data_IF_817343509387
#
_entry.id   IF_817343509387
#
_cell.length_a   1.000
_cell.length_b   1.000
_cell.length_c   1.000
_cell.angle_alpha   90.00
_cell.angle_beta   90.00
_cell.angle_gamma   90.00
#
_symmetry.space_group_name_H-M   'P 1'
#
loop_
_entity.id
_entity.type
_entity.pdbx_description
1 polymer ?
#
# COMPACT_ATOMS: atom_id res chain seq x y z
N UNK A 1 -4.19 -52.78 29.08
CA UNK A 1 -4.07 -52.69 28.48
C UNK A 1 -4.91 -51.52 28.62
N UNK A 2 -3.91 -50.60 28.50
CA UNK A 2 -4.28 -49.22 28.61
C UNK A 2 -4.99 -48.83 27.11
N UNK A 3 -6.46 -47.93 26.69
CA UNK A 3 -6.45 -47.59 26.00
C UNK A 3 -6.72 -46.28 25.98
N UNK A 4 -5.72 -45.59 25.27
CA UNK A 4 -5.70 -44.33 25.21
C UNK A 4 -6.02 -43.38 24.07
N UNK A 5 -7.25 -42.96 23.64
CA UNK A 5 -6.77 -41.32 22.86
C UNK A 5 -8.52 -41.37 22.48
N UNK A 6 -9.02 -40.23 23.11
CA UNK A 6 -9.77 -38.93 22.61
C UNK A 6 -9.04 -37.93 22.27
N UNK A 7 -8.21 -37.70 21.20
CA UNK A 7 -7.97 -36.05 20.62
C UNK A 7 -9.11 -35.43 20.90
N UNK A 8 -9.42 -34.70 21.59
CA UNK A 8 -10.51 -33.52 21.49
C UNK A 8 -10.14 -32.23 20.41
N UNK A 9 -10.51 -32.33 19.19
CA UNK A 9 -10.29 -31.75 18.04
C UNK A 9 -10.98 -29.93 18.37
N UNK A 10 -9.85 -29.55 19.27
CA UNK A 10 -10.82 -27.93 19.45
C UNK A 10 -10.50 -26.87 18.23
N UNK A 11 -11.81 -26.70 17.78
CA UNK A 11 -12.04 -25.91 16.50
C UNK A 11 -12.43 -24.94 16.94
N UNK A 12 -11.20 -23.19 17.15
CA UNK A 12 -11.93 -22.43 17.62
C UNK A 12 -12.36 -21.88 16.06
N UNK A 13 -13.59 -21.50 16.34
CA UNK A 13 -14.60 -20.39 15.51
C UNK A 13 -13.86 -19.28 15.71
N UNK A 14 -13.04 -18.46 15.21
CA UNK A 14 -12.95 -17.12 15.21
C UNK A 14 -14.47 -16.31 14.85
N UNK A 15 -15.31 -16.01 15.44
CA UNK A 15 -16.57 -15.62 14.92
C UNK A 15 -16.61 -13.81 14.89
N UNK A 16 -15.56 -13.30 14.07
CA UNK A 16 -15.32 -12.01 13.66
C UNK A 16 -14.41 -11.85 12.50
N UNK A 17 -14.69 -10.63 11.77
CA UNK A 17 -14.19 -10.02 10.81
C UNK A 17 -12.63 -9.85 11.44
N UNK A 18 -11.66 -10.59 10.53
CA UNK A 18 -9.77 -10.40 11.48
C UNK A 18 -10.19 -8.99 10.54
N UNK A 19 -9.40 -7.74 11.34
CA UNK A 19 -8.70 -6.92 10.42
C UNK A 19 -7.32 -6.85 10.73
N UNK A 20 -6.42 -6.32 9.27
CA UNK A 20 -5.06 -5.97 9.41
C UNK A 20 -4.04 -5.08 8.64
N UNK A 21 -2.69 -4.94 8.91
CA UNK A 21 -1.95 -4.26 8.48
C UNK A 21 -1.32 -5.02 7.08
N UNK A 22 -0.66 -4.74 5.87
CA UNK A 22 -0.23 -5.21 5.10
C UNK A 22 1.02 -4.27 4.45
N UNK A 23 2.04 -4.03 4.49
CA UNK A 23 3.13 -4.02 4.29
C UNK A 23 3.50 -4.17 2.69
N UNK A 24 3.37 -3.00 1.50
CA UNK A 24 3.66 -3.26 0.41
C UNK A 24 5.19 -2.93 -0.11
N UNK A 25 6.80 -3.22 0.22
CA UNK A 25 7.76 -2.45 -0.24
C UNK A 25 7.97 -2.32 -1.96
N UNK A 26 8.62 -0.98 -1.65
CA UNK A 26 9.36 -1.01 -3.24
C UNK A 26 8.52 -0.49 -3.96
N UNK A 27 7.29 -0.17 -3.57
CA UNK A 27 5.88 -0.29 -5.14
C UNK A 27 7.19 1.22 -5.35
N UNK A 28 6.70 1.20 -7.15
CA UNK A 28 7.80 2.01 -8.36
C UNK A 28 6.87 3.25 -8.39
N UNK A 29 7.52 4.30 -7.96
CA UNK A 29 6.72 5.67 -8.31
C UNK A 29 6.58 6.23 -9.64
N UNK A 30 5.57 6.25 -10.40
CA UNK A 30 5.41 6.65 -11.65
C UNK A 30 5.24 8.21 -11.49
N UNK A 31 5.96 8.85 -12.51
CA UNK A 31 5.65 10.50 -12.67
C UNK A 31 5.19 10.63 -13.51
N UNK A 32 3.76 10.94 -13.31
CA UNK A 32 2.80 11.15 -15.01
C UNK A 32 2.80 12.21 -15.68
N UNK A 33 3.45 13.41 -15.29
CA UNK A 33 3.62 14.65 -15.90
C UNK A 33 4.45 15.65 -14.96
N UNK A 34 5.50 15.58 -15.68
CA UNK A 34 7.33 15.76 -15.47
C UNK A 34 7.26 17.12 -15.07
N UNK A 35 7.18 17.93 -14.15
CA UNK A 35 7.67 19.17 -14.44
C UNK A 35 8.96 19.52 -15.01
N UNK A 36 9.03 20.58 -16.15
CA UNK A 36 10.46 20.84 -16.81
C UNK A 36 11.15 21.68 -15.87
N UNK A 37 13.01 20.94 -16.11
CA UNK A 37 13.95 21.49 -15.17
C UNK A 37 13.37 20.64 -13.78
N UNK A 38 12.85 19.86 -13.74
CA UNK A 38 12.84 19.04 -12.26
C UNK A 38 13.61 17.82 -12.35
N UNK A 39 14.02 16.79 -11.10
CA UNK A 39 14.26 15.27 -11.58
C UNK A 39 13.98 15.11 -10.15
N UNK A 40 12.85 13.78 -10.85
CA UNK A 40 12.62 12.72 -9.47
C UNK A 40 13.64 12.16 -8.55
N UNK A 41 14.01 12.26 -7.77
CA UNK A 41 15.19 12.19 -6.71
C UNK A 41 14.21 10.44 -5.84
N UNK A 42 13.01 10.45 -5.66
CA UNK A 42 12.22 9.35 -5.37
C UNK A 42 12.37 8.49 -6.22
N UNK A 43 12.34 7.10 -6.35
CA UNK A 43 11.98 6.52 -6.75
C UNK A 43 10.97 5.19 -6.56
N UNK A 44 11.06 4.66 -5.25
CA UNK A 44 10.63 3.90 -4.89
C UNK A 44 9.92 4.31 -3.44
N UNK A 45 8.45 3.54 -3.07
CA UNK A 45 7.53 4.18 -1.77
C UNK A 45 6.90 2.62 -1.26
N UNK A 46 6.94 2.69 0.02
CA UNK A 46 6.20 1.67 0.66
C UNK A 46 4.64 2.11 1.26
N UNK A 47 3.80 1.04 0.48
CA UNK A 47 2.63 1.41 1.02
C UNK A 47 1.67 0.26 2.14
N UNK A 48 1.25 1.39 3.18
CA UNK A 48 0.65 0.26 4.36
C UNK A 48 -0.76 0.23 4.06
N UNK A 49 -1.41 -0.86 3.49
CA UNK A 49 -2.80 -1.35 3.68
C UNK A 49 -3.67 -1.25 5.14
N UNK A 50 -4.74 -1.52 5.10
CA UNK A 50 -5.41 -1.50 6.56
C UNK A 50 -6.61 -2.10 5.54
N UNK A 51 -7.35 -3.37 6.41
CA UNK A 51 -8.65 -3.73 5.83
C UNK A 51 -8.99 -5.16 6.46
N UNK A 52 -9.91 -5.96 6.06
CA UNK A 52 -10.55 -7.16 6.33
C UNK A 52 -8.89 -8.34 5.80
N UNK A 53 -8.53 -9.13 6.59
CA UNK A 53 -7.49 -9.96 6.30
C UNK A 53 -7.60 -10.65 4.86
N UNK A 54 -8.42 -11.29 4.80
CA UNK A 54 -8.72 -12.40 3.37
C UNK A 54 -8.79 -11.33 2.28
N UNK A 55 -9.42 -10.11 1.98
CA UNK A 55 -9.19 -9.40 0.76
C UNK A 55 -8.07 -8.56 0.68
N UNK A 56 -7.25 -8.45 2.12
CA UNK A 56 -5.69 -7.99 1.89
C UNK A 56 -5.22 -8.96 1.32
N UNK A 57 -5.12 -10.00 1.25
CA UNK A 57 -4.17 -10.78 0.95
C UNK A 57 -4.32 -11.24 -0.14
N UNK A 58 -5.47 -11.21 -0.85
CA UNK A 58 -5.53 -11.20 -2.13
C UNK A 58 -4.56 -10.25 -3.37
N UNK A 59 -4.74 -9.17 -2.72
CA UNK A 59 -3.94 -7.88 -3.09
C UNK A 59 -2.84 -8.36 -3.67
N UNK A 60 -2.08 -8.05 -4.68
CA UNK A 60 -0.76 -8.01 -5.27
C UNK A 60 -0.04 -6.54 -5.17
N UNK A 61 1.23 -7.08 -5.63
CA UNK A 61 1.68 -5.73 -5.28
C UNK A 61 1.37 -4.75 -6.96
N UNK A 62 1.63 -5.63 -7.67
CA UNK A 62 1.61 -4.97 -9.55
C UNK A 62 0.07 -4.56 -9.27
N UNK A 63 -1.16 -4.90 -8.48
CA UNK A 63 -2.34 -4.45 -8.42
C UNK A 63 -2.38 -2.96 -7.76
N UNK A 64 -1.27 -2.44 -7.41
CA UNK A 64 -0.98 -1.47 -6.79
C UNK A 64 -0.50 -0.14 -7.43
N UNK A 65 -0.32 1.21 -7.62
CA UNK A 65 0.12 2.21 -8.29
C UNK A 65 0.35 3.15 -7.62
N UNK A 66 1.64 3.71 -7.06
CA UNK A 66 1.86 5.26 -6.89
C UNK A 66 2.28 6.11 -7.82
N UNK A 67 1.54 7.19 -7.80
CA UNK A 67 1.74 7.97 -8.89
C UNK A 67 2.16 9.21 -8.95
N UNK A 68 2.90 9.90 -8.89
CA UNK A 68 3.22 11.60 -9.05
C UNK A 68 2.55 12.72 -10.02
N UNK A 69 1.90 13.51 -9.48
CA UNK A 69 1.28 14.54 -10.40
C UNK A 69 1.77 16.08 -9.82
N UNK A 70 2.39 16.31 -10.92
CA UNK A 70 2.95 17.83 -10.49
C UNK A 70 2.29 18.98 -11.42
N UNK A 71 1.06 18.85 -11.75
CA UNK A 71 0.65 19.58 -12.69
C UNK A 71 -0.59 20.84 -11.94
N UNK A 72 -0.56 20.95 -10.63
CA UNK A 72 -0.56 21.86 -9.60
C UNK A 72 0.04 22.40 -8.95
N UNK A 73 1.25 21.77 -9.02
CA UNK A 73 2.69 22.91 -8.11
C UNK A 73 2.87 24.33 -9.10
N UNK A 74 3.37 25.20 -8.04
CA UNK A 74 3.66 26.73 -8.25
C UNK A 74 5.69 25.84 -8.18
N UNK A 75 6.09 26.21 -9.19
CA UNK A 75 8.14 26.73 -9.09
C UNK A 75 8.21 26.27 -7.77
N UNK A 76 7.98 25.98 -6.58
CA UNK A 76 8.67 26.10 -5.49
C UNK A 76 9.02 24.92 -4.76
N UNK A 77 8.31 23.59 -5.30
CA UNK A 77 8.37 22.60 -4.14
C UNK A 77 9.75 21.49 -4.61
N UNK A 78 10.33 21.14 -3.41
CA UNK A 78 11.28 19.86 -3.61
C UNK A 78 10.83 19.07 -3.07
N UNK A 79 9.04 19.03 -2.76
CA UNK A 79 9.04 17.59 -2.11
C UNK A 79 7.31 17.59 -2.42
N UNK A 80 6.93 16.43 -2.68
CA UNK A 80 5.57 16.70 -3.47
C UNK A 80 4.92 15.05 -2.92
N UNK A 81 3.66 15.39 -2.60
CA UNK A 81 2.38 14.22 -2.11
C UNK A 81 2.51 13.65 -3.22
N UNK A 82 2.51 11.95 -3.37
CA UNK A 82 2.20 11.11 -4.20
C UNK A 82 0.98 10.35 -3.73
N UNK A 83 -0.06 9.97 -5.00
CA UNK A 83 -1.15 9.20 -5.02
C UNK A 83 -1.51 7.50 -4.67
N UNK A 84 -1.51 7.10 -4.00
CA UNK A 84 -2.22 5.52 -3.86
C UNK A 84 -2.77 5.16 -4.74
N UNK A 85 -2.91 4.36 -6.42
CA UNK A 85 -3.78 4.18 -7.00
C UNK A 85 -4.03 2.40 -6.87
N UNK A 86 -5.62 2.48 -5.86
CA UNK A 86 -5.81 0.84 -5.70
C UNK A 86 -6.47 0.41 -6.97
N UNK A 87 -6.71 -0.71 -7.01
CA UNK A 87 -7.64 -1.27 -7.53
C UNK A 87 -8.94 -1.27 -7.98
N UNK A 88 -9.91 -0.91 -8.90
CA UNK A 88 -11.07 -0.95 -8.96
C UNK A 88 -11.85 -2.15 -8.11
N UNK A 89 -11.26 -3.31 -8.48
CA UNK A 89 -12.24 -4.78 -8.07
C UNK A 89 -11.57 -4.58 -6.64
N UNK A 90 -10.92 -3.64 -5.48
CA UNK A 90 -10.72 -3.35 -4.04
C UNK A 90 -11.45 -3.73 -3.24
N UNK A 91 -11.73 -4.35 -2.24
CA UNK A 91 -12.80 -4.38 -0.95
C UNK A 91 -12.60 -2.67 -0.92
N UNK A 92 -13.91 -1.74 -0.98
CA UNK A 92 -13.84 -0.89 -0.35
C UNK A 92 -13.55 -0.68 1.30
N UNK A 93 -13.57 -1.11 1.94
CA UNK A 93 -12.89 -1.47 3.18
C UNK A 93 -11.40 -1.50 3.68
N UNK A 94 -10.42 -1.90 2.31
CA UNK A 94 -9.07 -1.28 2.12
C UNK A 94 -8.74 -0.15 2.25
N UNK A 95 -8.50 0.20 2.75
CA UNK A 95 -7.52 1.62 2.78
C UNK A 95 -6.35 2.07 2.82
N UNK A 96 -5.37 2.63 2.42
CA UNK A 96 -4.23 3.36 2.68
C UNK A 96 -3.95 3.78 4.12
N UNK A 97 -3.21 3.02 5.05
CA UNK A 97 -2.92 3.71 6.22
C UNK A 97 -1.98 4.49 6.56
N UNK A 98 -1.04 3.91 5.47
CA UNK A 98 0.40 5.03 5.82
C UNK A 98 1.74 4.77 4.01
N UNK A 99 1.99 5.60 4.09
CA UNK A 99 2.76 5.96 2.73
C UNK A 99 4.09 5.98 3.35
N UNK A 100 5.01 5.51 2.90
CA UNK A 100 6.75 5.71 3.40
C UNK A 100 7.74 5.89 1.75
N UNK A 101 8.41 6.58 1.81
CA UNK A 101 8.54 8.07 2.25
C UNK A 101 6.85 9.01 1.83
N UNK A 102 6.80 9.20 2.89
CA UNK A 102 5.44 10.43 2.93
C UNK A 102 5.46 11.12 1.54
N UNK A 103 6.37 11.72 1.03
CA UNK A 103 6.71 12.78 0.40
C UNK A 103 7.68 12.20 -0.69
N UNK A 104 7.46 12.43 -1.82
CA UNK A 104 8.62 12.32 -3.19
C UNK A 104 9.22 13.91 -3.06
N UNK A 105 10.40 13.33 -2.97
CA UNK A 105 11.72 14.31 -3.34
C UNK A 105 11.85 14.90 -4.65
N UNK A 106 11.83 15.97 -5.06
CA UNK A 106 12.31 16.72 -6.53
C UNK A 106 13.39 17.43 -6.15
N UNK A 107 14.28 17.46 -7.43
CA UNK A 107 15.50 18.43 -7.46
C UNK A 107 15.25 19.21 -8.72
N UNK A 108 15.62 20.44 -8.49
CA UNK A 108 15.84 21.22 -9.96
C UNK A 108 16.93 20.90 -10.76
N UNK A 109 16.86 20.73 -11.59
CA UNK A 109 18.16 20.59 -12.84
C UNK A 109 18.41 22.28 -13.08
#
# INVERSE_FOLDING_TARGET
MIIRGKSRTSVTVEIGEQRTNRLFPDLPLTWLNPAAGYKLQTKTMSVNLYGPISPLELIKREDLKVVLKTSELNSEYESVKPEVLLPTSIDKRIRVNNLIPKEARLKRQ
#
